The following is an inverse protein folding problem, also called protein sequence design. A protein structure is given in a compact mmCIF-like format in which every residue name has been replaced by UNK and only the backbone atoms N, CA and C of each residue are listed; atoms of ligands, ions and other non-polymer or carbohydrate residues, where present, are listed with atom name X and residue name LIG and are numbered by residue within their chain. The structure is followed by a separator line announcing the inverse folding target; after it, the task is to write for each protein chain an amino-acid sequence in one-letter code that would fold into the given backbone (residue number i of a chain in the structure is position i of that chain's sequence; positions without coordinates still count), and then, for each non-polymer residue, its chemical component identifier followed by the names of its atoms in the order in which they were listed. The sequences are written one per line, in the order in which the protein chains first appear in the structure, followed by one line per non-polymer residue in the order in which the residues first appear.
data_IF_388552780970
#
_entry.id   IF_388552780970
#
_cell.length_a   1.000
_cell.length_b   1.000
_cell.length_c   1.000
_cell.angle_alpha   90.00
_cell.angle_beta   90.00
_cell.angle_gamma   90.00
#
_symmetry.space_group_name_H-M   'P 1'
#
loop_
_entity.id
_entity.type
_entity.pdbx_description
1 polymer ?
#
# COMPACT_ATOMS: atom_id res chain seq x y z
N UNK A 1 -15.18 -10.67 5.86
CA UNK A 1 -13.60 -10.87 5.72
C UNK A 1 -13.03 -9.49 5.41
N UNK A 2 -13.09 -8.88 6.27
CA UNK A 2 -12.31 -7.40 6.43
C UNK A 2 -10.66 -7.10 6.07
N UNK A 3 -10.22 -5.59 5.01
CA UNK A 3 -9.68 -5.76 4.31
C UNK A 3 -8.26 -5.97 4.55
N UNK A 4 -7.57 -6.89 3.79
CA UNK A 4 -6.31 -7.25 4.23
C UNK A 4 -4.71 -7.10 3.43
N UNK A 5 -3.83 -6.54 3.38
CA UNK A 5 -2.96 -6.05 2.51
C UNK A 5 -1.80 -7.16 2.61
N UNK A 6 -1.07 -8.12 1.46
CA UNK A 6 -0.22 -8.80 1.40
C UNK A 6 0.93 -8.07 0.69
N UNK A 7 1.70 -8.02 1.00
CA UNK A 7 2.73 -6.98 0.47
C UNK A 7 3.83 -8.31 -0.22
N UNK A 8 4.09 -8.49 -1.55
CA UNK A 8 4.64 -9.27 -2.06
C UNK A 8 6.09 -8.86 -3.23
N UNK A 9 5.71 -7.78 -3.24
CA UNK A 9 7.02 -7.09 -3.96
C UNK A 9 6.87 -5.97 -3.06
N UNK A 10 8.06 -5.28 -2.20
CA UNK A 10 8.44 -4.23 -1.25
C UNK A 10 9.77 -3.62 -1.84
N UNK A 11 10.53 -3.87 -2.41
CA UNK A 11 11.88 -3.46 -3.93
C UNK A 11 11.45 -2.93 -4.51
N UNK A 12 12.52 -1.63 -5.08
CA UNK A 12 12.50 -0.85 -6.80
C UNK A 12 13.78 -1.51 -7.51
N UNK A 13 13.58 -0.96 -8.47
CA UNK A 13 14.77 -1.87 -9.77
C UNK A 13 16.17 -1.68 -8.98
N UNK A 14 16.74 -0.88 -8.21
CA UNK A 14 17.82 -1.09 -7.45
C UNK A 14 17.55 -1.94 -6.47
N UNK A 15 17.01 -2.38 -6.01
CA UNK A 15 17.12 -3.29 -4.89
C UNK A 15 16.40 -5.19 -5.19
N UNK A 16 16.50 -5.27 -6.67
CA UNK A 16 16.38 -6.48 -7.35
C UNK A 16 17.28 -7.58 -7.14
N UNK A 17 16.45 -8.71 -6.89
CA UNK A 17 17.52 -10.03 -6.48
C UNK A 17 17.87 -9.86 -5.04
N UNK A 18 17.21 -8.45 -4.12
CA UNK A 18 17.60 -8.73 -2.82
C UNK A 18 15.83 -8.80 -2.46
N UNK A 19 15.18 -7.73 -3.07
CA UNK A 19 13.82 -8.04 -3.03
C UNK A 19 12.68 -8.01 -4.55
N UNK A 20 11.93 -8.60 -4.06
CA UNK A 20 10.14 -8.52 -5.34
C UNK A 20 10.63 -7.20 -5.17
N UNK A 21 9.72 -6.94 -6.58
CA UNK A 21 9.45 -5.14 -7.05
C UNK A 21 7.67 -5.25 -7.38
N UNK A 22 7.82 -4.26 -6.28
CA UNK A 22 6.23 -3.91 -6.53
C UNK A 22 4.91 -4.52 -6.09
N UNK A 23 4.16 -3.62 -5.63
CA UNK A 23 3.09 -4.37 -5.42
C UNK A 23 3.00 -5.38 -4.41
N UNK A 24 1.31 -5.78 -3.98
CA UNK A 24 0.52 -5.68 -2.85
C UNK A 24 -1.11 -6.29 -3.44
N UNK A 25 -1.16 -7.71 -2.57
CA UNK A 25 -2.79 -7.62 -2.68
C UNK A 25 -3.22 -7.29 -2.12
N UNK A 26 -4.37 -6.81 -2.21
CA UNK A 26 -5.87 -5.97 -1.22
C UNK A 26 -6.80 -7.04 -1.70
N UNK A 27 -6.89 -7.97 -0.42
CA UNK A 27 -8.24 -8.83 -0.24
C UNK A 27 -9.53 -8.28 0.35
N UNK A 28 -10.18 -8.09 0.01
CA UNK A 28 -11.59 -7.81 0.79
C UNK A 28 -12.71 -8.83 1.25
N UNK A 29 -13.47 -8.44 1.36
CA UNK A 29 -15.19 -9.51 0.94
C UNK A 29 -15.47 -9.30 -0.18
N UNK A 30 -15.17 -8.79 -0.83
CA UNK A 30 -15.98 -9.16 -2.70
C UNK A 30 -14.89 -9.04 -3.44
N UNK A 31 -13.60 -9.02 -3.40
CA UNK A 31 -12.26 -8.90 -4.14
C UNK A 31 -11.32 -9.10 -3.49
N UNK A 32 -10.55 -10.04 -4.37
CA UNK A 32 -8.69 -10.07 -4.44
C UNK A 32 -8.05 -9.44 -5.56
N UNK A 33 -7.68 -8.23 -5.35
CA UNK A 33 -6.62 -7.33 -5.97
C UNK A 33 -4.98 -7.71 -6.10
N UNK A 34 -5.01 -7.94 -6.97
CA UNK A 34 -3.27 -8.10 -7.40
C UNK A 34 -2.84 -6.65 -7.96
N UNK A 35 -2.28 -5.65 -6.82
CA UNK A 35 -1.94 -4.03 -7.33
C UNK A 35 -0.67 -4.61 -7.40
N UNK A 36 0.26 -3.91 -8.88
CA UNK A 36 1.51 -3.67 -9.58
C UNK A 36 2.66 -5.15 -9.05
N UNK A 37 1.92 -5.91 -10.22
CA UNK A 37 2.47 -7.66 -10.49
C UNK A 37 3.98 -7.06 -11.20
N UNK A 38 4.81 -6.58 -10.15
CA UNK A 38 6.43 -6.27 -10.96
C UNK A 38 6.92 -7.77 -10.84
N UNK A 39 8.62 -8.01 -10.69
CA UNK A 39 9.37 -8.87 -10.99
C UNK A 39 9.37 -10.06 -9.56
N UNK A 40 9.08 -10.98 -9.28
CA UNK A 40 9.02 -11.93 -8.40
C UNK A 40 7.61 -11.76 -7.66
N UNK A 41 6.69 -11.31 -8.15
CA UNK A 41 5.65 -11.00 -7.18
C UNK A 41 4.52 -12.73 -7.39
N UNK A 42 5.25 -12.83 -8.33
CA UNK A 42 4.67 -14.06 -9.02
C UNK A 42 5.18 -15.91 -8.13
N UNK A 43 6.18 -15.44 -7.87
CA UNK A 43 7.03 -16.15 -6.72
C UNK A 43 6.61 -16.06 -4.91
N UNK A 44 5.11 -15.63 -5.06
CA UNK A 44 4.91 -15.25 -3.39
C UNK A 44 4.53 -16.32 -2.36
N UNK A 45 5.15 -16.62 -1.73
CA UNK A 45 5.11 -18.28 -0.61
C UNK A 45 3.21 -18.42 0.03
N UNK A 46 2.64 -17.08 -0.64
CA UNK A 46 1.16 -16.79 0.05
C UNK A 46 0.35 -17.88 -0.66
N UNK A 47 -0.25 -18.45 0.70
CA UNK A 47 -1.40 -19.43 -0.60
C UNK A 47 -2.70 -18.82 -0.79
N UNK A 48 -3.11 -17.78 -1.45
CA UNK A 48 -3.91 -17.02 -1.64
C UNK A 48 -4.93 -17.38 -3.08
N UNK A 49 -6.09 -17.30 -3.48
CA UNK A 49 -7.02 -17.56 -4.71
C UNK A 49 -6.11 -16.86 -5.75
N UNK A 50 -6.66 -17.34 -7.20
CA UNK A 50 -6.54 -16.09 -7.84
C UNK A 50 -7.43 -15.19 -7.82
N UNK A 51 -6.50 -13.61 -8.35
CA UNK A 51 -6.90 -12.51 -8.14
C UNK A 51 -8.05 -12.35 -9.18
N UNK A 52 -9.54 -11.65 -8.59
CA UNK A 52 -10.67 -11.44 -9.64
C UNK A 52 -9.83 -10.40 -10.81
N UNK A 53 -9.10 -9.81 -10.25
CA UNK A 53 -8.66 -8.75 -11.11
C UNK A 53 -7.46 -8.06 -10.98
N UNK A 54 -6.22 -7.45 -11.79
CA UNK A 54 -4.59 -6.77 -11.68
C UNK A 54 -4.88 -5.51 -11.98
N UNK A 55 -4.51 -4.51 -11.03
CA UNK A 55 -4.26 -3.15 -11.51
C UNK A 55 -2.94 -3.26 -11.43
N UNK A 56 -2.60 -2.01 -12.40
CA UNK A 56 -1.19 -1.41 -12.83
C UNK A 56 -1.36 -0.48 -12.68
N UNK A 57 -0.35 0.46 -12.33
CA UNK A 57 -0.26 1.72 -11.52
C UNK A 57 0.62 2.40 -12.40
N UNK A 58 1.49 1.66 -13.16
CA UNK A 58 2.19 2.07 -14.40
C UNK A 58 2.57 1.27 -14.97
N UNK A 59 3.29 1.92 -16.34
CA UNK A 59 3.19 0.64 -17.24
C UNK A 59 4.94 0.06 -17.63
N UNK A 60 5.81 0.30 -16.34
CA UNK A 60 7.40 0.38 -15.88
C UNK A 60 7.30 -1.09 -15.60
N UNK A 61 8.43 -2.21 -15.96
CA UNK A 61 8.72 -3.16 -15.81
C UNK A 61 8.50 -3.39 -13.95
N UNK A 62 8.70 -2.60 -13.40
CA UNK A 62 8.97 -2.61 -11.81
C UNK A 62 7.54 -3.00 -11.34
N UNK A 63 6.49 -2.92 -12.52
CA UNK A 63 4.76 -2.72 -11.53
C UNK A 63 3.89 -3.96 -12.88
N UNK A 64 4.32 -4.33 -13.85
CA UNK A 64 3.34 -5.38 -14.86
C UNK A 64 4.66 -6.25 -15.34
N UNK A 65 5.99 -6.92 -14.88
CA UNK A 65 6.98 -7.49 -15.23
C UNK A 65 5.95 -9.18 -15.57
N UNK A 66 5.26 -9.45 -14.26
CA UNK A 66 4.83 -10.55 -13.73
C UNK A 66 3.58 -11.04 -14.49
N UNK A 67 2.66 -9.93 -14.79
CA UNK A 67 1.40 -9.67 -15.94
C UNK A 67 1.89 -10.40 -16.76
N UNK A 68 2.94 -10.11 -18.03
CA UNK A 68 3.44 -10.69 -19.31
C UNK A 68 3.33 -12.54 -19.07
N UNK A 69 3.47 -12.92 -17.96
CA UNK A 69 4.03 -14.21 -17.55
C UNK A 69 2.13 -14.95 -17.20
N UNK A 70 1.35 -13.91 -16.94
CA UNK A 70 -0.06 -14.29 -16.82
C UNK A 70 -0.57 -14.16 -18.58
N UNK A 71 -0.76 -15.14 -18.98
CA UNK A 71 -1.01 -15.33 -20.51
C UNK A 71 -3.00 -14.78 -20.11
N UNK A 72 -3.30 -14.19 -20.80
CA UNK A 72 -4.85 -14.06 -21.10
C UNK A 72 -5.84 -12.73 -20.85
N UNK A 73 -6.44 -11.85 -22.08
CA UNK A 73 -7.17 -11.09 -21.91
C UNK A 73 -7.58 -10.01 -20.94
N UNK A 74 -6.33 -9.37 -20.22
CA UNK A 74 -6.74 -7.76 -19.87
C UNK A 74 -7.98 -6.58 -20.29
N UNK A 75 -9.08 -7.34 -19.86
CA UNK A 75 -9.89 -5.84 -19.77
C UNK A 75 -9.58 -4.56 -19.20
N UNK A 76 -9.78 -3.57 -19.15
CA UNK A 76 -9.81 -2.53 -18.65
C UNK A 76 -11.00 -2.19 -17.98
N UNK A 77 -10.93 -1.72 -16.53
CA UNK A 77 -12.13 -1.62 -15.79
C UNK A 77 -11.70 -0.81 -14.09
N UNK A 78 -12.55 0.37 -14.48
CA UNK A 78 -12.17 1.51 -13.14
C UNK A 78 -12.84 0.61 -11.77
N UNK A 79 -14.10 -0.33 -12.04
CA UNK A 79 -15.06 -0.35 -10.89
C UNK A 79 -14.48 -2.30 -10.95
N UNK A 80 -14.28 -2.77 -9.88
CA UNK A 80 -14.13 -4.62 -9.63
C UNK A 80 -14.93 -4.74 -8.53
N UNK A 81 -16.06 -5.21 -8.75
CA UNK A 81 -17.06 -5.68 -7.34
C UNK A 81 -17.23 -4.40 -6.68
N UNK A 82 -17.25 -3.94 -5.51
CA UNK A 82 -17.62 -2.81 -4.68
C UNK A 82 -16.01 -2.05 -4.09
N UNK A 83 -14.88 -1.95 -5.32
CA UNK A 83 -13.79 -1.31 -5.25
C UNK A 83 -13.79 0.10 -6.27
N UNK A 84 -13.71 0.87 -6.19
CA UNK A 84 -13.71 1.79 -6.95
C UNK A 84 -11.67 2.36 -6.81
N UNK A 85 -11.15 2.41 -7.97
CA UNK A 85 -10.36 3.06 -8.22
C UNK A 85 -10.17 4.18 -8.91
N UNK A 86 -9.12 5.35 -8.08
CA UNK A 86 -9.11 7.03 -8.26
C UNK A 86 -8.03 7.21 -8.73
N UNK A 87 -7.63 7.17 -10.22
CA UNK A 87 -5.69 7.96 -10.32
C UNK A 87 -5.71 8.68 -9.78
N UNK A 88 -4.63 9.38 -9.20
CA UNK A 88 -3.52 10.64 -9.37
C UNK A 88 -2.56 10.92 -9.74
N UNK A 89 -2.29 12.08 -9.77
CA UNK A 89 -0.93 12.23 -10.48
C UNK A 89 0.41 11.21 -10.11
N UNK A 90 0.24 11.33 -8.58
CA UNK A 90 1.40 10.57 -7.87
C UNK A 90 0.72 8.74 -7.21
N UNK A 91 0.27 8.32 -7.54
CA UNK A 91 -0.76 7.35 -7.39
C UNK A 91 -1.74 6.98 -7.29
N UNK A 92 -2.19 6.51 -6.19
CA UNK A 92 -3.91 6.16 -6.76
C UNK A 92 -4.76 5.66 -5.24
N UNK A 93 -5.90 5.98 -5.35
CA UNK A 93 -6.90 6.34 -4.48
C UNK A 93 -7.78 5.10 -4.17
N UNK A 94 -7.94 4.13 -3.45
CA UNK A 94 -8.75 3.21 -3.68
C UNK A 94 -9.77 3.01 -2.45
N UNK A 95 -10.96 2.91 -2.97
CA UNK A 95 -11.96 3.48 -2.38
C UNK A 95 -12.58 1.52 -1.95
N UNK A 96 -12.91 0.95 -0.34
CA UNK A 96 -14.03 -0.07 -0.45
C UNK A 96 -14.97 -0.02 0.32
N UNK A 97 -15.63 -0.81 0.62
CA UNK A 97 -16.57 -0.42 1.37
C UNK A 97 -16.74 0.28 3.13
N UNK A 98 -14.94 -0.80 3.31
CA UNK A 98 -14.45 -0.94 4.94
C UNK A 98 -13.66 0.11 5.19
N UNK A 99 -13.45 0.94 3.86
CA UNK A 99 -12.17 2.27 4.65
C UNK A 99 -11.50 2.71 3.02
N UNK A 100 -10.50 3.46 3.06
CA UNK A 100 -10.05 3.99 1.57
C UNK A 100 -8.41 4.03 1.51
N UNK A 101 -7.44 3.81 0.92
CA UNK A 101 -6.21 3.20 1.01
C UNK A 101 -5.83 4.59 -0.26
N UNK A 102 -5.03 5.25 -0.05
CA UNK A 102 -4.11 6.23 -0.70
C UNK A 102 -2.54 5.22 -0.92
N UNK A 103 -2.18 4.60 -2.16
CA UNK A 103 -1.16 4.63 -2.57
C UNK A 103 -0.04 5.77 -3.92
N UNK A 104 0.65 6.13 -2.75
CA UNK A 104 1.26 6.92 -3.18
C UNK A 104 2.62 6.23 -3.50
N UNK A 105 3.46 6.52 -5.18
CA UNK A 105 4.19 6.00 -5.65
C UNK A 105 4.89 7.04 -6.27
N UNK A 106 5.10 8.27 -6.03
CA UNK A 106 5.95 9.33 -6.32
C UNK A 106 5.80 10.53 -5.62
N UNK A 107 6.65 11.74 -6.19
CA UNK A 107 6.46 12.88 -5.39
C UNK A 107 5.02 13.74 -5.33
N UNK A 108 4.47 14.25 -4.35
CA UNK A 108 3.21 14.98 -4.19
C UNK A 108 3.63 16.51 -4.19
N UNK A 109 3.65 17.69 -4.84
CA UNK A 109 3.53 18.82 -4.47
C UNK A 109 2.26 19.11 -3.36
N UNK A 110 2.82 19.63 -2.22
CA UNK A 110 2.38 20.03 -0.83
C UNK A 110 1.12 20.52 -0.71
N UNK A 111 0.41 21.37 -2.13
CA UNK A 111 -1.04 21.68 -2.35
C UNK A 111 -2.00 20.75 -2.44
N UNK A 112 -1.34 19.90 -3.55
CA UNK A 112 -2.29 18.81 -3.61
C UNK A 112 -2.47 17.72 -2.26
N UNK A 113 -1.44 17.42 -1.60
CA UNK A 113 -1.59 16.73 0.02
C UNK A 113 -2.55 16.00 -0.28
N UNK A 114 -3.98 16.45 -0.33
CA UNK A 114 -5.32 16.71 0.67
C UNK A 114 -6.10 15.85 -0.30
N UNK A 115 -6.20 15.93 -1.63
CA UNK A 115 -6.91 14.68 -2.34
C UNK A 115 -6.24 13.15 -2.41
N UNK A 116 -5.15 12.86 -1.49
CA UNK A 116 -4.44 11.57 -0.96
C UNK A 116 -4.94 11.57 0.54
N UNK A 117 -5.65 12.31 0.97
CA UNK A 117 -6.48 11.48 2.25
C UNK A 117 -7.03 10.38 2.66
N UNK A 118 -6.65 9.26 3.27
CA UNK A 118 -7.41 8.23 3.58
C UNK A 118 -6.86 7.64 5.26
N UNK A 119 -7.95 6.38 5.14
CA UNK A 119 -7.30 5.76 6.20
C UNK A 119 -6.18 5.15 6.24
N UNK A 120 -5.83 4.60 5.47
CA UNK A 120 -4.46 4.40 5.18
C UNK A 120 -3.64 4.71 3.70
N UNK A 121 -2.56 4.95 4.07
CA UNK A 121 -1.54 5.60 2.99
C UNK A 121 -0.29 4.59 2.94
N UNK A 122 0.16 4.11 1.97
CA UNK A 122 1.14 3.03 1.22
C UNK A 122 1.91 4.23 0.21
N UNK A 123 3.16 3.94 1.37
CA UNK A 123 4.01 5.36 0.34
C UNK A 123 5.69 4.29 -0.31
N UNK A 124 5.87 5.15 -1.17
CA UNK A 124 7.00 4.74 -1.42
C UNK A 124 7.96 5.96 -1.25
N UNK A 125 8.81 5.88 -0.80
CA UNK A 125 9.55 6.51 0.26
C UNK A 125 10.66 7.23 -0.89
N UNK A 126 10.18 8.37 -0.77
CA UNK A 126 10.85 9.56 -1.73
C UNK A 126 10.86 10.90 -1.00
N UNK A 127 11.02 11.31 0.64
CA UNK A 127 11.62 12.15 1.42
C UNK A 127 10.60 12.87 1.72
N UNK A 128 9.19 12.90 1.38
CA UNK A 128 8.00 13.95 2.10
C UNK A 128 7.54 12.90 2.90
N UNK A 129 7.09 11.82 3.52
CA UNK A 129 6.11 11.40 4.50
C UNK A 129 6.10 11.97 5.31
N UNK A 130 6.99 12.58 6.39
CA UNK A 130 6.71 12.95 7.48
C UNK A 130 6.11 13.91 7.53
N UNK A 131 6.09 15.06 5.77
CA UNK A 131 5.11 16.43 5.88
C UNK A 131 3.95 16.06 5.73
N UNK A 132 3.62 15.17 4.67
CA UNK A 132 2.43 14.86 4.19
C UNK A 132 1.83 13.76 5.26
N UNK A 133 2.49 12.90 6.38
CA UNK A 133 1.70 12.03 7.29
C UNK A 133 1.39 12.79 8.23
N UNK A 134 2.47 14.27 8.55
CA UNK A 134 1.64 14.95 9.48
C UNK A 134 0.34 15.72 9.48
N UNK A 135 0.31 16.29 8.13
CA UNK A 135 -0.62 17.02 7.77
C UNK A 135 -2.30 15.91 7.49
N UNK A 136 -1.49 14.81 6.68
CA UNK A 136 -2.69 14.07 6.30
C UNK A 136 -3.43 13.35 8.11
N UNK A 137 -2.64 12.51 8.70
CA UNK A 137 -2.81 12.35 9.89
C UNK A 137 -4.01 11.01 9.55
N UNK A 138 -3.20 10.03 8.68
CA UNK A 138 -4.11 8.66 9.00
C UNK A 138 -3.89 7.45 9.85
N UNK A 139 -4.81 7.12 9.66
CA UNK A 139 -4.66 5.77 10.98
C UNK A 139 -3.73 4.88 10.69
N UNK A 140 -2.88 4.63 9.58
CA UNK A 140 -1.91 3.94 9.29
C UNK A 140 -1.38 4.42 8.46
N UNK A 141 0.44 4.49 8.16
CA UNK A 141 1.57 4.48 7.30
C UNK A 141 1.76 3.40 7.48
N UNK A 142 1.83 3.03 6.06
CA UNK A 142 2.78 1.75 5.21
C UNK A 142 4.10 2.43 4.61
N UNK A 143 5.68 1.77 5.07
CA UNK A 143 6.50 2.37 3.77
C UNK A 143 6.60 1.01 2.91
N UNK A 144 6.95 1.08 1.83
CA UNK A 144 7.32 0.03 0.42
C UNK A 144 8.00 0.75 -0.14
N UNK A 145 8.45 0.10 -1.77
CA UNK A 145 9.50 0.86 -2.02
C UNK A 145 11.06 0.98 -1.98
N UNK A 146 11.57 -0.08 -0.72
CA UNK A 146 12.74 0.24 -0.46
C UNK A 146 13.73 0.21 -1.65
N UNK A 147 14.49 1.19 -2.00
CA UNK A 147 15.81 1.58 -2.11
C UNK A 147 16.94 1.37 -2.04
N UNK A 148 18.29 0.91 -2.15
CA UNK A 148 19.50 0.61 -1.77
C UNK A 148 19.73 1.40 -0.64
N UNK A 149 19.25 2.51 -0.46
CA UNK A 149 19.53 3.76 0.45
C UNK A 149 18.42 3.60 1.76
N UNK A 150 17.12 3.19 1.52
CA UNK A 150 16.51 3.05 2.61
C UNK A 150 16.84 1.61 3.14
N UNK A 151 17.02 0.76 2.64
CA UNK A 151 17.96 -0.66 3.36
C UNK A 151 18.74 -0.43 3.81
N UNK A 152 20.15 0.35 3.72
CA UNK A 152 21.27 0.77 4.32
C UNK A 152 20.77 1.71 5.41
N UNK A 153 19.93 2.67 5.36
CA UNK A 153 19.36 3.05 6.74
C UNK A 153 18.10 2.09 7.49
N UNK A 154 17.86 1.15 6.82
CA UNK A 154 17.00 -0.04 7.87
C UNK A 154 15.35 0.50 7.44
N UNK A 155 15.00 0.16 6.74
CA UNK A 155 13.39 0.60 6.59
C UNK A 155 12.57 0.57 8.00
N UNK A 156 12.64 -0.65 8.92
CA UNK A 156 12.20 -0.55 10.38
C UNK A 156 12.36 0.54 11.09
N UNK A 157 13.70 1.13 11.26
CA UNK A 157 14.26 1.84 12.03
C UNK A 157 13.36 3.43 10.86
N UNK A 158 13.97 3.60 10.26
CA UNK A 158 12.95 4.83 9.44
C UNK A 158 11.37 5.39 9.24
N UNK A 159 10.59 3.92 9.48
CA UNK A 159 9.77 3.91 9.96
C UNK A 159 8.92 4.31 11.48
N UNK A 160 9.89 3.42 12.19
CA UNK A 160 10.24 4.10 13.96
C UNK A 160 9.97 5.55 14.11
N UNK A 161 10.77 6.21 13.20
CA UNK A 161 11.70 7.81 13.30
C UNK A 161 10.14 8.19 12.70
N UNK A 162 9.32 8.07 11.71
CA UNK A 162 8.39 8.41 11.22
C UNK A 162 7.06 8.94 12.13
N UNK A 163 7.28 7.59 12.91
CA UNK A 163 6.33 7.09 14.13
C UNK A 163 6.24 8.25 14.96
N UNK A 164 7.81 8.65 15.74
CA UNK A 164 7.80 8.87 16.76
C UNK A 164 7.75 10.69 16.33
N UNK A 165 7.77 10.89 15.30
CA UNK A 165 7.40 12.43 14.83
C UNK A 165 6.31 12.96 14.61
N UNK A 166 5.65 11.98 13.64
CA UNK A 166 4.17 12.29 13.60
C UNK A 166 3.29 11.99 14.04
N UNK A 167 3.57 11.08 15.31
CA UNK A 167 2.39 10.08 16.15
C UNK A 167 1.54 9.15 15.28
N UNK A 168 1.63 8.91 13.98
CA UNK A 168 0.66 8.28 13.28
C UNK A 168 1.71 6.58 13.53
N UNK A 169 0.56 5.73 13.59
CA UNK A 169 1.66 4.46 12.88
C UNK A 169 2.12 4.12 12.01
N UNK A 170 3.22 3.31 11.75
CA UNK A 170 4.08 3.88 10.56
C UNK A 170 4.85 1.70 11.04
N UNK A 171 4.21 1.38 9.26
CA UNK A 171 5.03 0.51 9.68
C UNK A 171 6.18 0.45 8.37
N UNK A 172 7.26 -0.22 8.26
CA UNK A 172 7.88 -0.76 7.10
C UNK A 172 7.12 -2.39 6.29
N UNK A 173 6.77 -2.37 5.21
CA UNK A 173 6.40 -3.80 4.94
C UNK A 173 7.61 -4.52 4.34
N UNK A 174 7.47 -5.52 3.97
CA UNK A 174 8.28 -6.61 3.82
C UNK A 174 7.90 -7.46 2.76
N UNK A 175 8.28 -8.53 1.95
CA UNK A 175 7.42 -9.24 0.90
C UNK A 175 7.69 -10.48 1.98
N UNK A 176 5.99 -10.81 1.44
CA UNK A 176 4.95 -11.82 2.28
C UNK A 176 4.47 -11.14 3.54
N UNK A 177 4.69 -9.90 3.72
CA UNK A 177 4.38 -9.12 5.30
C UNK A 177 2.45 -9.03 4.82
N UNK A 178 2.01 -9.81 5.78
CA UNK A 178 0.52 -9.75 5.76
C UNK A 178 -0.21 -8.40 6.90
N UNK A 179 -0.64 -7.69 6.41
CA UNK A 179 -1.45 -6.50 7.11
C UNK A 179 -2.82 -5.93 7.55
N UNK A 180 -3.18 -6.98 8.56
CA UNK A 180 -4.90 -6.24 8.37
C UNK A 180 -5.63 -4.97 9.03
N UNK A 181 -6.15 -4.44 7.96
CA UNK A 181 -6.21 -2.82 8.06
C UNK A 181 -7.32 -2.79 9.26
N UNK A 182 -7.60 -3.85 9.90
CA UNK A 182 -8.89 -3.41 11.42
C UNK A 182 -8.11 -3.14 12.67
N UNK A 183 -7.23 -4.37 12.32
CA UNK A 183 -6.13 -3.95 13.47
C UNK A 183 -5.67 -2.56 14.33
N UNK A 184 -5.59 -1.93 12.98
CA UNK A 184 -5.00 -0.53 12.90
C UNK A 184 -6.19 0.81 13.14
N UNK A 185 -7.26 0.34 12.83
CA UNK A 185 -8.91 1.20 12.53
C UNK A 185 -9.22 0.97 14.08
N UNK A 186 -9.08 -0.17 15.18
CA UNK A 186 -9.80 -0.10 16.25
C UNK A 186 -9.14 0.42 17.84
N UNK A 187 -8.10 1.26 17.35
CA UNK A 187 -7.77 2.43 18.32
C UNK A 187 -8.01 3.88 17.77
N UNK A 188 -8.81 3.82 16.89
CA UNK A 188 -9.92 5.30 16.75
C UNK A 188 -11.08 5.49 17.68
N UNK A 189 -11.91 3.22 17.73
CA UNK A 189 -12.76 3.62 18.41
C UNK A 189 -12.86 2.85 20.03
N UNK A 190 -11.89 3.26 20.63
CA UNK A 190 -12.02 3.42 22.33
C UNK A 190 -12.53 4.48 22.56
N UNK A 191 -13.94 4.82 21.95
CA UNK A 191 -14.95 5.72 22.94
C UNK A 191 -14.61 5.55 24.52
N UNK A 192 -14.29 6.68 24.74
CA UNK A 192 -13.98 6.99 26.35
C UNK A 192 -14.95 6.32 27.11
N UNK A 193 -14.82 5.50 27.97
CA UNK A 193 -15.97 4.88 29.16
C UNK A 193 -16.47 6.41 29.77
N UNK A 194 -17.73 6.59 29.29
CA UNK A 194 -18.57 7.07 29.60
C UNK A 194 -18.61 6.75 31.43
N UNK A 195 -17.79 7.50 32.24
CA UNK A 195 -18.03 7.78 33.42
C UNK A 195 -19.28 6.90 34.41
N UNK A 196 -19.44 5.54 34.94
CA UNK A 196 -21.02 5.44 35.48
C UNK A 196 -20.48 6.68 36.27
N UNK A 197 -21.80 7.47 36.25
CA UNK A 197 -22.22 8.36 38.05
C UNK A 197 -22.61 7.69 38.94
#
# INVERSE_FOLDING_TARGET
MKPTLHFIGTGTPETRGQLNEGGFILQTNYALLWIDPGPGTSQCKLKLRQPDACIVTSHERGHDADLINAKENVTESKKVASVELIKKESGWKIKTPDGTISYITGKIKLIDTKQYAADTIIFFAHGQEEEIITKLKPKLTILTGHTKELLKRGPLYFARELQKKTKVQTIAAQDNTTVDLNTYSGTAEQKGLAKFG
#
